data_IF_646994740684
#
_entry.id   IF_646994740684
#
_cell.length_a   1.000
_cell.length_b   1.000
_cell.length_c   1.000
_cell.angle_alpha   90.00
_cell.angle_beta   90.00
_cell.angle_gamma   90.00
#
_symmetry.space_group_name_H-M   'P 1'
#
loop_
_entity.id
_entity.type
_entity.pdbx_description
1 polymer ?
#
# COMPACT_ATOMS: atom_id res chain seq x y z
N UNK A 1 -19.87 -22.90 -0.47
CA UNK A 1 -18.98 -22.27 -0.37
C UNK A 1 -18.63 -22.22 0.96
N UNK A 2 -17.61 -22.57 2.05
CA UNK A 2 -17.64 -22.66 3.54
C UNK A 2 -17.41 -20.99 3.86
N UNK A 3 -18.19 -20.18 3.92
CA UNK A 3 -18.54 -18.47 4.46
C UNK A 3 -17.89 -18.09 4.94
N UNK A 4 -18.51 -19.10 6.61
CA UNK A 4 -18.10 -18.67 7.99
C UNK A 4 -16.64 -19.01 7.94
N UNK A 5 -15.82 -19.74 7.37
CA UNK A 5 -14.27 -20.28 7.24
C UNK A 5 -13.84 -19.18 6.65
N UNK A 6 -14.12 -18.53 5.93
CA UNK A 6 -13.84 -17.78 4.94
C UNK A 6 -13.67 -15.99 5.63
N UNK A 7 -14.87 -15.77 6.14
CA UNK A 7 -14.93 -14.36 7.15
C UNK A 7 -13.61 -14.46 8.25
N UNK A 8 -13.52 -15.68 8.82
CA UNK A 8 -12.19 -16.11 9.64
C UNK A 8 -11.35 -15.88 9.26
N UNK A 9 -11.27 -16.38 8.01
CA UNK A 9 -9.43 -16.27 7.48
C UNK A 9 -9.26 -15.01 7.22
N UNK A 10 -10.23 -13.79 6.87
CA UNK A 10 -10.07 -12.60 6.43
C UNK A 10 -9.87 -11.85 8.10
N UNK A 11 -10.34 -12.09 8.60
CA UNK A 11 -10.31 -11.53 10.06
C UNK A 11 -8.82 -11.79 10.79
N UNK A 12 -8.29 -12.96 10.42
CA UNK A 12 -7.52 -13.72 10.90
C UNK A 12 -5.74 -12.73 10.13
N UNK A 13 -6.08 -12.96 8.56
CA UNK A 13 -5.14 -11.96 7.94
C UNK A 13 -5.43 -10.46 7.80
N UNK A 14 -6.46 -10.11 8.33
CA UNK A 14 -6.82 -8.19 9.08
C UNK A 14 -5.86 -8.02 9.98
N UNK A 15 -6.02 -8.82 11.29
CA UNK A 15 -5.48 -8.79 12.62
C UNK A 15 -3.48 -8.74 12.30
N UNK A 16 -2.95 -9.80 11.56
CA UNK A 16 -2.19 -10.00 10.78
C UNK A 16 -1.18 -9.06 10.29
N UNK A 17 -1.82 -8.25 9.87
CA UNK A 17 -1.46 -7.36 8.87
C UNK A 17 -1.59 -6.15 9.66
N UNK A 18 -2.76 -5.98 10.47
CA UNK A 18 -2.67 -4.70 11.27
C UNK A 18 -1.57 -4.77 12.62
N UNK A 19 -1.37 -5.70 12.72
CA UNK A 19 -0.24 -6.18 13.84
C UNK A 19 1.36 -5.47 13.21
N UNK A 20 1.63 -5.89 12.28
CA UNK A 20 3.03 -5.91 11.28
C UNK A 20 2.78 -4.40 11.09
N UNK A 21 1.72 -3.91 10.95
CA UNK A 21 1.94 -2.07 10.26
C UNK A 21 2.22 -1.43 11.86
N UNK A 22 1.61 -1.81 12.66
CA UNK A 22 1.55 -1.07 14.09
C UNK A 22 3.09 -1.44 14.19
N UNK A 23 3.50 -2.89 14.37
CA UNK A 23 4.55 -3.19 14.44
C UNK A 23 6.09 -2.23 14.09
N UNK A 24 5.26 -1.84 12.64
CA UNK A 24 6.74 -1.79 11.63
C UNK A 24 6.74 0.13 12.12
N UNK A 25 5.30 1.06 12.74
CA UNK A 25 5.55 2.11 13.19
C UNK A 25 5.69 2.48 14.50
N UNK A 26 5.95 1.29 15.18
CA UNK A 26 6.72 1.47 16.99
C UNK A 26 7.93 1.26 16.48
N UNK A 27 8.54 0.45 15.74
CA UNK A 27 9.89 0.17 15.59
C UNK A 27 10.95 -0.01 14.55
N UNK A 28 10.40 1.11 13.41
CA UNK A 28 10.72 1.32 12.26
C UNK A 28 11.63 3.03 12.84
N UNK A 29 12.88 2.90 12.42
CA UNK A 29 14.01 3.94 12.74
C UNK A 29 13.52 5.46 11.47
N UNK A 30 14.31 6.12 11.75
CA UNK A 30 14.05 7.75 10.89
C UNK A 30 14.67 7.40 9.60
N UNK A 31 14.93 6.25 9.14
CA UNK A 31 15.68 6.37 7.68
C UNK A 31 14.65 6.69 6.51
N UNK A 32 15.42 7.32 5.63
CA UNK A 32 14.92 8.14 4.72
C UNK A 32 15.54 8.21 3.20
N UNK A 33 14.71 8.11 2.31
CA UNK A 33 15.14 8.41 1.19
C UNK A 33 14.39 9.53 -0.34
N UNK A 34 15.24 10.41 -0.90
CA UNK A 34 15.28 11.02 -1.47
C UNK A 34 13.99 11.57 -2.59
N UNK A 35 13.02 11.80 -2.86
CA UNK A 35 12.38 12.19 -4.17
C UNK A 35 13.12 13.03 -5.02
N UNK A 36 13.49 12.94 -6.09
CA UNK A 36 14.33 13.95 -6.90
C UNK A 36 13.59 13.94 -8.04
N UNK A 37 13.69 15.21 -8.91
CA UNK A 37 13.39 15.47 -10.10
C UNK A 37 14.80 15.72 -10.79
N UNK A 38 14.62 15.85 -12.34
CA UNK A 38 15.77 15.89 -13.21
C UNK A 38 14.88 17.18 -14.84
N UNK A 39 15.04 18.29 -14.12
CA UNK A 39 14.75 19.08 -15.35
C UNK A 39 16.06 19.32 -16.28
N UNK A 40 15.57 19.69 -17.40
CA UNK A 40 16.73 20.13 -18.16
C UNK A 40 17.25 22.04 -17.91
N UNK A 41 18.69 21.83 -17.72
CA UNK A 41 18.52 23.10 -17.70
C UNK A 41 19.62 23.56 -19.06
N UNK A 42 19.63 25.06 -19.00
CA UNK A 42 21.23 25.13 -20.10
C UNK A 42 22.66 25.41 -18.93
N UNK A 43 23.66 24.81 -19.31
CA UNK A 43 24.78 24.93 -18.69
C UNK A 43 26.00 25.87 -19.35
N UNK A 44 26.07 27.23 -19.14
CA UNK A 44 27.00 28.02 -19.85
C UNK A 44 28.90 27.48 -19.87
N UNK A 45 28.79 26.30 -18.91
CA UNK A 45 30.59 25.88 -18.77
C UNK A 45 30.71 24.78 -19.99
N UNK A 46 29.34 24.52 -20.43
CA UNK A 46 29.48 23.79 -21.22
C UNK A 46 28.61 23.33 -22.47
N UNK A 47 28.42 24.77 -22.78
CA UNK A 47 27.62 25.02 -23.88
C UNK A 47 26.42 24.21 -24.58
N UNK A 48 25.59 23.56 -23.61
CA UNK A 48 24.70 22.45 -23.58
C UNK A 48 23.68 22.04 -22.54
N UNK A 49 22.61 21.51 -22.92
CA UNK A 49 21.78 21.06 -22.17
C UNK A 49 21.72 19.79 -21.56
N UNK A 50 21.65 20.21 -20.38
CA UNK A 50 21.98 19.35 -19.15
C UNK A 50 20.89 19.08 -18.07
N UNK A 51 20.91 17.66 -18.02
CA UNK A 51 19.52 17.34 -16.79
C UNK A 51 20.29 17.64 -15.48
N UNK A 52 19.63 18.76 -14.36
CA UNK A 52 19.99 18.98 -13.48
C UNK A 52 19.08 18.06 -11.76
N UNK A 53 19.76 17.55 -11.23
CA UNK A 53 18.75 16.58 -10.69
C UNK A 53 18.94 17.23 -8.85
N UNK A 54 17.10 17.71 -8.41
CA UNK A 54 17.02 18.39 -7.35
C UNK A 54 16.70 17.82 -6.33
N UNK A 55 16.39 17.38 -4.86
CA UNK A 55 15.62 16.85 -4.51
C UNK A 55 14.49 17.17 -4.38
N UNK A 56 13.39 17.16 -4.52
CA UNK A 56 12.18 17.98 -3.69
C UNK A 56 11.72 17.55 -2.50
N UNK A 57 12.06 16.23 -1.95
CA UNK A 57 11.52 15.98 -0.64
C UNK A 57 12.32 14.36 0.03
N UNK A 58 12.29 14.01 1.34
CA UNK A 58 12.89 13.20 2.17
C UNK A 58 11.46 12.00 2.42
N UNK A 59 11.24 11.45 1.93
CA UNK A 59 10.00 9.90 1.97
C UNK A 59 11.16 9.28 3.56
N UNK A 60 10.24 8.81 4.33
CA UNK A 60 10.30 8.22 5.65
C UNK A 60 9.95 6.73 5.32
N UNK A 61 10.69 5.29 5.16
CA UNK A 61 10.35 4.46 4.95
C UNK A 61 9.69 4.05 5.81
N UNK A 62 9.88 3.51 6.77
CA UNK A 62 9.07 2.76 7.99
C UNK A 62 7.51 2.99 7.95
N UNK A 63 7.06 4.69 7.66
CA UNK A 63 5.37 4.83 7.69
C UNK A 63 5.24 4.37 6.28
N UNK A 64 6.15 4.66 4.87
CA UNK A 64 5.58 4.19 3.70
C UNK A 64 5.43 2.46 3.62
N UNK A 65 5.90 2.23 4.15
CA UNK A 65 5.95 0.71 4.05
C UNK A 65 5.23 0.06 5.11
N UNK A 66 4.23 0.46 6.41
CA UNK A 66 3.51 0.48 7.06
C UNK A 66 2.38 0.97 6.47
N UNK A 67 1.97 1.76 5.64
CA UNK A 67 1.07 1.86 5.24
C UNK A 67 0.10 1.01 4.29
N UNK A 68 1.17 -0.10 2.98
CA UNK A 68 0.43 -0.69 2.34
C UNK A 68 0.23 -1.86 3.44
N UNK A 69 1.12 -2.52 4.61
CA UNK A 69 -0.03 -3.24 5.02
C UNK A 69 -1.10 -3.18 6.37
N UNK A 70 -1.22 -1.40 6.42
CA UNK A 70 -2.63 -1.26 6.90
C UNK A 70 -3.66 -0.81 6.01
N UNK A 71 -3.72 -1.03 4.91
CA UNK A 71 -4.16 -0.61 3.79
C UNK A 71 -4.68 -2.15 3.60
N UNK A 72 -4.23 -3.39 3.50
CA UNK A 72 -3.80 -4.47 3.51
C UNK A 72 -5.06 -5.16 4.40
N UNK A 73 -4.48 -4.62 5.81
CA UNK A 73 -5.31 -5.07 6.97
C UNK A 73 -6.76 -3.98 6.79
N UNK A 74 -7.38 -3.26 6.59
CA UNK A 74 -8.24 -2.71 6.98
C UNK A 74 -9.43 -3.12 5.31
N UNK A 75 -8.99 -3.66 4.13
CA UNK A 75 -9.56 -4.36 3.39
C UNK A 75 -9.68 -6.20 3.86
N UNK A 76 -8.77 -6.07 4.47
CA UNK A 76 -9.42 -8.02 5.21
C UNK A 76 -10.38 -7.62 5.87
N UNK A 77 -10.05 -6.69 7.08
CA UNK A 77 -11.45 -6.32 7.89
C UNK A 77 -13.03 -5.64 7.27
N UNK A 78 -12.58 -4.96 6.80
CA UNK A 78 -13.56 -4.68 5.65
C UNK A 78 -14.87 -5.70 4.82
N UNK A 79 -13.86 -6.91 4.15
CA UNK A 79 -14.38 -7.66 3.99
C UNK A 79 -14.82 -8.76 4.98
N UNK A 80 -14.62 -8.60 6.12
CA UNK A 80 -14.96 -9.41 7.29
C UNK A 80 -16.28 -8.83 8.01
N UNK A 81 -16.92 -7.24 7.79
CA UNK A 81 -17.74 -6.68 8.32
C UNK A 81 -18.71 -7.26 7.69
N UNK A 82 -20.41 -7.32 8.64
CA UNK A 82 -21.54 -8.15 8.42
C UNK A 82 -22.01 -6.83 7.23
N UNK A 83 -21.75 -5.46 6.80
CA UNK A 83 -22.12 -4.85 5.78
C UNK A 83 -21.53 -5.75 4.01
N UNK A 84 -20.42 -5.65 4.59
CA UNK A 84 -19.65 -5.67 3.07
C UNK A 84 -19.88 -7.27 2.93
N UNK A 85 -19.48 -8.18 4.19
CA UNK A 85 -19.08 -9.34 3.48
C UNK A 85 -20.58 -9.98 2.93
N UNK A 86 -21.59 -9.82 2.99
CA UNK A 86 -22.53 -10.65 2.12
C UNK A 86 -22.21 -9.69 0.68
N UNK A 87 -22.08 -8.56 0.30
CA UNK A 87 -21.41 -8.16 -1.10
C UNK A 87 -20.40 -9.13 -1.79
N UNK A 88 -19.59 -8.99 -0.63
CA UNK A 88 -18.26 -9.98 -1.25
C UNK A 88 -18.13 -11.31 -1.63
N UNK A 89 -18.91 -12.17 -0.54
CA UNK A 89 -19.26 -13.88 -0.85
C UNK A 89 -20.39 -13.62 -1.68
N UNK A 90 -21.39 -12.54 -2.74
CA UNK A 90 -21.94 -12.79 -3.97
C UNK A 90 -21.22 -12.81 -4.88
N UNK A 91 -20.29 -11.67 -4.81
CA UNK A 91 -19.35 -11.83 -5.90
C UNK A 91 -18.41 -12.93 -6.30
N UNK A 92 -18.20 -13.01 -4.87
CA UNK A 92 -17.31 -14.99 -5.58
C UNK A 92 -17.69 -15.55 -6.12
N UNK A 93 -18.65 -15.96 -5.66
CA UNK A 93 -19.91 -16.74 -6.19
C UNK A 93 -20.34 -16.79 -7.47
N UNK A 94 -19.99 -15.50 -8.27
CA UNK A 94 -19.70 -15.52 -9.53
C UNK A 94 -18.16 -14.88 -10.30
N UNK A 95 -17.30 -15.93 -9.57
CA UNK A 95 -15.74 -16.04 -9.99
C UNK A 95 -14.85 -14.45 -9.48
N UNK A 96 -15.59 -13.30 -9.19
CA UNK A 96 -14.86 -12.10 -9.17
C UNK A 96 -14.71 -11.64 -8.07
N UNK A 97 -13.38 -10.78 -7.86
CA UNK A 97 -13.11 -10.65 -6.04
C UNK A 97 -12.67 -8.77 -6.25
N UNK A 98 -13.47 -8.19 -7.03
CA UNK A 98 -13.22 -6.49 -6.85
C UNK A 98 -12.55 -5.88 -5.87
N UNK A 99 -12.76 -6.38 -4.42
CA UNK A 99 -12.35 -5.73 -3.36
C UNK A 99 -10.65 -6.15 -3.12
N UNK A 100 -10.39 -7.37 -3.81
CA UNK A 100 -8.72 -7.19 -3.80
C UNK A 100 -8.33 -6.31 -4.78
N UNK A 101 -8.78 -6.25 -6.27
CA UNK A 101 -8.18 -5.55 -7.20
C UNK A 101 -7.84 -4.04 -6.75
N UNK A 102 -9.25 -3.55 -6.33
CA UNK A 102 -8.80 -1.96 -5.61
C UNK A 102 -7.68 -2.32 -4.76
N UNK A 103 -7.56 -3.21 -3.64
CA UNK A 103 -6.80 -2.47 -2.93
C UNK A 103 -5.36 -3.16 -3.58
N UNK A 104 -5.37 -4.16 -3.90
CA UNK A 104 -4.43 -4.23 -5.04
C UNK A 104 -3.48 -2.75 -5.74
N UNK A 105 -4.28 -2.20 -6.18
CA UNK A 105 -4.62 -0.97 -7.11
C UNK A 105 -3.66 0.17 -6.47
N UNK A 106 -3.49 0.04 -5.37
CA UNK A 106 -2.57 0.87 -4.19
C UNK A 106 -1.50 0.25 -3.52
N UNK A 107 -1.62 -1.06 -2.50
CA UNK A 107 -0.85 -1.62 -1.81
C UNK A 107 0.29 -2.15 -3.30
N UNK A 108 0.26 -2.54 -3.51
CA UNK A 108 1.37 -3.18 -4.77
C UNK A 108 1.69 -2.16 -5.58
N UNK A 109 1.14 -0.89 -5.46
CA UNK A 109 1.74 0.17 -6.15
C UNK A 109 2.60 1.27 -5.06
N UNK A 110 2.58 0.92 -4.19
CA UNK A 110 3.32 1.38 -2.85
C UNK A 110 4.53 0.58 -2.93
N UNK A 111 4.43 -0.56 -2.84
CA UNK A 111 5.14 -1.72 -2.59
C UNK A 111 6.43 -1.45 -4.00
N UNK A 112 6.08 -1.08 -5.05
CA UNK A 112 6.59 -0.98 -6.06
C UNK A 112 7.89 0.36 -6.17
#
# INVERSE_FOLDING_TARGET
MKTARLRKWNLSMGALHLVQGAAMLALSSDFQLPVTTSFIEYQSSTDSLEPVRDTLFDVRLGPLIASFLLMSAVAHLALSAPGLFGWYVRNLGRGMNYARWVEYSFSASIML
#
